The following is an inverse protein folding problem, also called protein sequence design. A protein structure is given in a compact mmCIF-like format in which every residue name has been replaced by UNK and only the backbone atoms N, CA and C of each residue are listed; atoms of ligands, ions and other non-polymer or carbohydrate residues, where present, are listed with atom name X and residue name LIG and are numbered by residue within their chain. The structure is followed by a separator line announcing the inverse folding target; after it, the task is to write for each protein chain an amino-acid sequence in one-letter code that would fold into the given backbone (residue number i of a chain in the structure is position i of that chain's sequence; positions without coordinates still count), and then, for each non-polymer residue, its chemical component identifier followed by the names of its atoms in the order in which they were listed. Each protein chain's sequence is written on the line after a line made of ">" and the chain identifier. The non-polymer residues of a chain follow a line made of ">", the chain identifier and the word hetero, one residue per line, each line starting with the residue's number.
data_IF_193732568197
#
_entry.id   IF_193732568197
#
_cell.length_a   1.000
_cell.length_b   1.000
_cell.length_c   1.000
_cell.angle_alpha   90.00
_cell.angle_beta   90.00
_cell.angle_gamma   90.00
#
_symmetry.space_group_name_H-M   'P 1'
#
loop_
_entity.id
_entity.type
_entity.pdbx_description
1 polymer ?
#
# COMPACT_ATOMS: atom_id res chain seq x y z
N UNK A 1 -0.03 -84.43 -11.19
CA UNK A 1 -0.67 -83.56 -10.51
C UNK A 1 0.12 -82.15 -10.15
N UNK A 2 0.00 -81.13 -11.06
CA UNK A 2 0.80 -80.11 -11.04
C UNK A 2 -0.19 -78.84 -10.12
N UNK A 3 0.59 -77.87 -9.13
CA UNK A 3 -0.16 -76.94 -8.46
C UNK A 3 0.34 -75.83 -9.05
N UNK A 4 -0.75 -75.19 -9.51
CA UNK A 4 0.01 -73.57 -10.31
C UNK A 4 -1.08 -72.79 -8.79
N UNK A 5 0.53 -71.84 -8.64
CA UNK A 5 0.63 -70.86 -7.53
C UNK A 5 0.58 -69.67 -8.30
N UNK A 6 -0.54 -69.05 -8.34
CA UNK A 6 -0.91 -67.69 -8.63
C UNK A 6 -0.39 -66.34 -7.81
N UNK A 7 0.81 -65.94 -7.77
CA UNK A 7 1.01 -64.95 -7.06
C UNK A 7 0.13 -63.30 -7.64
N UNK A 8 -0.35 -62.86 -6.64
CA UNK A 8 -0.47 -61.90 -6.80
C UNK A 8 0.27 -60.22 -6.04
N UNK A 9 0.53 -59.87 -7.21
CA UNK A 9 0.77 -58.71 -6.91
C UNK A 9 0.29 -57.27 -6.62
N UNK A 10 0.34 -57.08 -5.39
CA UNK A 10 -0.53 -55.87 -4.85
C UNK A 10 0.14 -54.62 -5.79
N UNK A 11 -0.80 -53.53 -6.99
CA UNK A 11 -0.56 -52.39 -7.36
C UNK A 11 -0.73 -51.17 -6.21
N UNK A 12 0.74 -50.93 -6.08
CA UNK A 12 0.27 -49.80 -5.12
C UNK A 12 0.08 -48.70 -5.74
N UNK A 13 -1.17 -47.63 -5.49
CA UNK A 13 -1.07 -46.62 -6.40
C UNK A 13 -0.96 -45.32 -5.36
N UNK A 14 0.35 -44.80 -5.74
CA UNK A 14 0.88 -43.49 -5.27
C UNK A 14 -0.41 -42.51 -5.47
N UNK A 15 -0.88 -41.89 -4.60
CA UNK A 15 -1.58 -40.87 -5.04
C UNK A 15 -1.13 -39.66 -5.20
N UNK A 16 -0.52 -38.96 -5.45
CA UNK A 16 -0.04 -37.80 -5.76
C UNK A 16 -0.76 -36.92 -5.78
N UNK A 17 -1.32 -36.43 -3.94
CA UNK A 17 -1.40 -35.05 -3.79
C UNK A 17 -1.33 -33.66 -4.60
N UNK A 18 -1.72 -33.17 -5.75
CA UNK A 18 -1.37 -31.99 -6.12
C UNK A 18 -1.38 -31.23 -5.40
N UNK A 19 -0.66 -30.31 -4.28
CA UNK A 19 -0.56 -29.25 -3.98
C UNK A 19 -0.91 -27.90 -5.18
N UNK A 20 -2.32 -27.91 -5.28
CA UNK A 20 -3.28 -26.87 -6.04
C UNK A 20 -2.47 -25.30 -5.24
N UNK A 21 -1.59 -24.92 -5.63
CA UNK A 21 -1.14 -23.13 -4.88
C UNK A 21 -2.56 -22.38 -5.55
N UNK A 22 -3.42 -21.84 -4.72
CA UNK A 22 -3.91 -21.47 -4.34
C UNK A 22 -3.47 -19.74 -4.65
N UNK A 23 -3.34 -19.71 -6.52
CA UNK A 23 -2.90 -18.57 -7.06
C UNK A 23 -4.44 -17.35 -6.95
N UNK A 24 -4.22 -16.32 -5.34
CA UNK A 24 -5.09 -15.34 -5.32
C UNK A 24 -5.29 -14.79 -6.55
N UNK A 25 -5.76 -15.27 -7.62
CA UNK A 25 -6.59 -13.92 -8.02
C UNK A 25 -6.52 -12.57 -7.42
N UNK A 26 -6.01 -11.41 -8.08
CA UNK A 26 -6.38 -10.30 -7.11
C UNK A 26 -7.59 -9.85 -7.67
N UNK A 27 -7.90 -9.53 -6.13
CA UNK A 27 -9.13 -8.96 -5.72
C UNK A 27 -9.64 -8.07 -7.10
N UNK A 28 -10.15 -7.74 -8.18
CA UNK A 28 -10.61 -7.03 -9.08
C UNK A 28 -10.81 -5.60 -8.28
N UNK A 29 -10.18 -4.96 -8.64
CA UNK A 29 -10.78 -3.20 -7.81
C UNK A 29 -11.32 -2.64 -8.50
N UNK A 30 -13.03 -3.10 -8.55
CA UNK A 30 -13.98 -2.66 -9.06
C UNK A 30 -14.03 -0.78 -9.41
N UNK A 31 -13.54 -0.35 -8.07
CA UNK A 31 -14.09 1.02 -7.80
C UNK A 31 -12.61 1.57 -7.61
N UNK A 32 -11.29 1.88 -8.26
CA UNK A 32 -10.72 2.13 -8.19
C UNK A 32 -10.27 3.39 -9.55
N UNK A 33 -10.00 4.93 -8.98
CA UNK A 33 -9.42 5.71 -9.98
C UNK A 33 -8.38 5.20 -10.56
N UNK A 34 -7.88 5.58 -11.89
CA UNK A 34 -6.70 4.97 -13.13
C UNK A 34 -6.40 6.05 -13.42
N UNK A 35 -5.14 6.18 -13.78
CA UNK A 35 -4.52 6.64 -15.50
C UNK A 35 -3.45 5.78 -15.62
N UNK A 36 -3.49 5.76 -17.26
CA UNK A 36 -2.63 4.69 -17.47
C UNK A 36 -1.97 6.19 -19.08
N UNK A 37 -0.52 5.31 -19.11
CA UNK A 37 -0.04 6.20 -20.09
C UNK A 37 1.61 5.75 -20.12
N UNK A 38 2.58 5.44 -21.18
CA UNK A 38 3.66 5.32 -21.25
C UNK A 38 3.96 3.46 -20.97
N UNK A 39 3.03 2.68 -20.88
CA UNK A 39 3.03 1.15 -20.23
C UNK A 39 3.03 1.36 -19.13
N UNK A 40 2.92 2.27 -18.15
CA UNK A 40 2.40 2.39 -16.46
C UNK A 40 0.76 2.52 -16.20
N UNK A 41 0.35 1.88 -15.49
CA UNK A 41 -1.10 2.01 -15.13
C UNK A 41 -1.30 2.28 -13.42
N UNK A 42 -1.22 3.24 -13.14
CA UNK A 42 -1.95 3.55 -11.44
C UNK A 42 -2.95 3.64 -11.42
N UNK A 43 -3.29 2.41 -10.28
CA UNK A 43 -4.60 2.75 -9.87
C UNK A 43 -4.74 3.09 -8.41
N UNK A 44 -5.47 4.02 -7.85
CA UNK A 44 -5.74 4.73 -6.50
C UNK A 44 -7.14 4.43 -5.99
N UNK A 45 -7.31 3.83 -4.89
CA UNK A 45 -9.06 3.85 -3.82
C UNK A 45 -8.70 4.30 -2.68
N UNK A 46 -9.38 5.11 -2.09
CA UNK A 46 -9.26 6.04 -0.48
C UNK A 46 -10.02 4.60 0.06
N UNK A 47 -9.61 4.57 1.43
CA UNK A 47 -10.29 3.68 2.22
C UNK A 47 -11.36 4.58 3.01
N UNK A 48 -12.74 4.74 2.43
CA UNK A 48 -13.41 5.42 3.46
C UNK A 48 -14.35 5.39 4.13
N UNK A 49 -14.36 3.40 3.85
CA UNK A 49 -15.17 2.67 5.04
C UNK A 49 -14.62 2.42 6.18
N UNK A 50 -15.04 2.91 7.07
CA UNK A 50 -14.43 2.22 8.40
C UNK A 50 -14.19 0.85 8.53
N UNK A 51 -15.35 -0.14 7.89
CA UNK A 51 -15.19 -1.53 8.02
C UNK A 51 -13.76 -2.21 7.19
N UNK A 52 -13.23 -1.98 6.41
CA UNK A 52 -11.98 -1.88 5.54
C UNK A 52 -10.86 -1.81 6.43
N UNK A 53 -10.63 -0.96 7.70
CA UNK A 53 -9.87 -1.08 8.61
C UNK A 53 -9.99 -1.79 9.60
N UNK A 54 -11.11 -2.33 9.89
CA UNK A 54 -11.37 -3.54 10.72
C UNK A 54 -11.07 -5.04 10.69
N UNK A 55 -10.28 -4.98 9.69
CA UNK A 55 -10.25 -6.61 9.26
C UNK A 55 -8.79 -6.13 9.33
N UNK A 56 -8.00 -5.24 8.80
CA UNK A 56 -6.52 -4.89 8.87
C UNK A 56 -6.19 -5.03 10.14
N UNK A 57 -6.55 -3.64 10.85
CA UNK A 57 -6.36 -3.40 12.14
C UNK A 57 -7.10 -3.39 13.58
N UNK A 58 -7.03 -4.66 13.75
CA UNK A 58 -8.17 -5.28 14.30
C UNK A 58 -7.85 -4.10 15.89
N UNK A 59 -6.93 -3.88 16.34
CA UNK A 59 -6.59 -3.18 17.70
C UNK A 59 -6.93 -1.54 17.73
N UNK A 60 -6.36 -1.05 16.84
CA UNK A 60 -6.50 0.13 16.52
C UNK A 60 -6.23 0.52 15.58
N UNK A 61 -7.24 1.29 14.89
CA UNK A 61 -7.54 2.05 13.60
C UNK A 61 -7.10 3.29 13.15
N UNK A 62 -6.01 3.24 12.14
CA UNK A 62 -5.50 4.72 11.27
C UNK A 62 -6.44 5.73 11.00
N UNK A 63 -7.57 5.20 10.80
CA UNK A 63 -9.05 6.05 10.15
C UNK A 63 -9.63 6.55 11.66
N UNK A 64 -9.33 6.03 12.65
CA UNK A 64 -10.15 6.74 14.03
C UNK A 64 -9.44 7.88 14.35
N UNK A 65 -8.02 7.92 14.24
CA UNK A 65 -6.67 8.90 14.29
C UNK A 65 -6.82 10.07 13.50
N UNK A 66 -7.56 10.00 12.33
CA UNK A 66 -7.80 10.89 11.14
C UNK A 66 -6.85 10.61 9.88
N UNK A 67 -6.35 9.63 9.81
CA UNK A 67 -5.14 9.39 9.13
C UNK A 67 -6.40 8.07 7.68
N UNK A 68 -6.50 8.70 6.63
CA UNK A 68 -6.46 7.74 5.74
C UNK A 68 -5.66 6.78 4.54
N UNK A 69 -5.88 5.86 4.37
CA UNK A 69 -5.46 4.74 3.99
C UNK A 69 -5.69 4.44 2.45
N UNK A 70 -4.93 5.15 1.55
CA UNK A 70 -4.97 4.56 -0.01
C UNK A 70 -4.62 3.44 -0.77
N UNK A 71 -5.11 2.72 -1.02
CA UNK A 71 -4.95 1.62 -1.65
C UNK A 71 -4.34 1.69 -3.53
N UNK A 72 -3.40 1.81 -3.47
CA UNK A 72 -2.90 1.68 -4.77
C UNK A 72 -1.95 0.44 -5.25
N UNK A 73 -1.80 0.24 -6.61
CA UNK A 73 -1.65 -0.43 -7.79
C UNK A 73 -0.54 -0.17 -8.63
N UNK A 74 0.80 -0.17 -8.91
CA UNK A 74 1.46 0.45 -9.89
C UNK A 74 1.58 -1.31 -10.94
N UNK A 75 1.14 -1.04 -11.99
CA UNK A 75 1.19 -1.82 -12.96
C UNK A 75 2.08 -1.84 -14.01
N UNK A 76 3.19 -2.04 -14.53
CA UNK A 76 4.16 -2.29 -15.28
C UNK A 76 3.86 -3.02 -16.88
N UNK A 77 3.11 -2.67 -17.60
CA UNK A 77 2.93 -3.51 -18.89
C UNK A 77 3.47 -3.11 -19.92
N UNK A 78 5.44 -2.61 -19.46
CA UNK A 78 6.13 -2.43 -20.32
C UNK A 78 7.11 -3.61 -20.30
N UNK A 79 8.56 -3.24 -20.92
CA UNK A 79 9.36 -4.46 -21.04
C UNK A 79 10.91 -4.10 -19.96
N UNK A 80 10.63 -2.29 -19.59
CA UNK A 80 11.56 -2.25 -18.90
C UNK A 80 11.12 -1.86 -17.11
N UNK A 81 12.08 -2.63 -16.14
CA UNK A 81 11.63 -2.06 -15.00
C UNK A 81 11.38 -0.63 -14.15
N UNK A 82 10.60 -0.54 -13.61
CA UNK A 82 9.90 0.95 -13.60
C UNK A 82 10.40 0.90 -11.68
N UNK A 83 11.67 1.97 -11.71
CA UNK A 83 10.86 2.83 -9.93
C UNK A 83 10.55 3.98 -9.72
N UNK A 84 10.02 3.93 -8.80
CA UNK A 84 8.66 4.68 -8.76
C UNK A 84 9.30 5.36 -6.72
N UNK A 85 9.19 6.76 -7.00
CA UNK A 85 9.37 7.28 -6.10
C UNK A 85 8.47 7.77 -4.86
N UNK A 86 8.11 6.54 -4.14
CA UNK A 86 7.21 6.37 -3.36
C UNK A 86 7.33 7.91 -2.56
N UNK A 87 8.17 8.36 -1.69
CA UNK A 87 8.22 9.49 -0.45
C UNK A 87 7.98 10.85 -1.07
N UNK A 88 8.20 10.78 -2.61
CA UNK A 88 7.69 12.03 -4.00
C UNK A 88 6.10 12.08 -4.12
N UNK A 89 5.38 11.14 -3.68
CA UNK A 89 4.20 11.12 -3.87
C UNK A 89 3.90 11.97 -2.96
N UNK A 90 2.39 12.55 -3.38
CA UNK A 90 1.35 13.50 -2.65
C UNK A 90 -0.01 13.30 -2.80
N UNK A 91 -0.61 13.39 -1.71
CA UNK A 91 -2.24 13.76 -1.68
C UNK A 91 -2.73 14.97 -1.88
N UNK A 92 -2.80 15.64 -3.18
CA UNK A 92 -3.42 17.35 -3.01
C UNK A 92 -4.84 17.34 -2.80
N UNK A 93 -4.88 18.04 -2.03
CA UNK A 93 -6.77 18.49 -1.34
C UNK A 93 -6.79 19.94 -1.71
N UNK A 94 -8.14 20.53 -2.10
CA UNK A 94 -8.63 21.75 -2.07
C UNK A 94 -9.20 22.14 -1.11
N UNK A 95 -8.30 23.68 0.12
CA UNK A 95 -9.11 23.65 1.14
C UNK A 95 -10.34 24.68 0.36
N UNK A 96 -10.01 25.71 -0.44
CA UNK A 96 -10.94 26.61 -0.98
C UNK A 96 -10.01 27.02 -2.41
N UNK A 97 -10.81 27.56 -3.20
CA UNK A 97 -10.22 27.96 -4.48
C UNK A 97 -8.60 28.71 -4.78
N UNK A 98 -8.56 29.09 -3.88
CA UNK A 98 -6.84 29.66 -4.07
C UNK A 98 -6.12 28.90 -2.69
N UNK A 99 -6.34 27.75 -2.57
CA UNK A 99 -5.73 27.41 -0.86
C UNK A 99 -5.60 25.47 -1.45
N UNK A 100 -4.39 24.96 -1.62
CA UNK A 100 -4.17 23.80 -2.34
C UNK A 100 -3.08 23.07 -0.76
N UNK A 101 -3.32 21.83 -0.56
CA UNK A 101 -2.49 21.36 0.42
C UNK A 101 -1.89 20.17 -0.40
N UNK A 102 -0.51 19.81 -0.05
CA UNK A 102 0.26 18.54 -0.66
C UNK A 102 0.45 17.93 0.08
N UNK A 103 -0.24 16.79 0.93
CA UNK A 103 -0.20 15.94 1.74
C UNK A 103 1.18 15.35 1.33
N UNK A 104 2.36 14.91 2.47
CA UNK A 104 2.96 13.86 2.58
C UNK A 104 2.80 11.89 2.92
N UNK A 105 3.06 11.21 2.06
CA UNK A 105 2.82 9.70 2.96
C UNK A 105 3.39 9.68 4.01
N UNK A 106 2.82 9.16 5.41
CA UNK A 106 3.32 8.48 6.02
C UNK A 106 4.59 7.94 6.31
N UNK A 107 5.44 7.58 7.05
CA UNK A 107 6.42 6.26 7.18
C UNK A 107 5.42 5.55 8.30
N UNK A 108 5.63 3.89 8.29
CA UNK A 108 5.19 3.85 9.10
C UNK A 108 5.49 3.98 10.53
N UNK A 109 6.85 4.27 10.91
CA UNK A 109 6.92 5.23 12.03
C UNK A 109 6.49 6.20 12.46
N UNK A 110 5.63 6.91 11.76
CA UNK A 110 4.98 8.26 11.65
C UNK A 110 3.70 8.22 12.47
N UNK A 111 2.72 7.20 11.07
CA UNK A 111 1.82 6.65 11.34
C UNK A 111 1.49 5.55 12.87
N UNK A 112 2.88 4.86 13.14
CA UNK A 112 2.32 3.98 14.48
C UNK A 112 2.89 5.70 15.69
N UNK A 113 3.05 6.19 15.64
CA UNK A 113 3.23 7.48 16.53
C UNK A 113 1.98 8.27 16.60
N UNK A 114 1.29 8.51 15.54
CA UNK A 114 -0.41 9.15 15.56
C UNK A 114 -1.01 8.24 15.99
N UNK A 115 -1.15 6.83 15.75
CA UNK A 115 -2.21 5.59 16.19
C UNK A 115 -1.93 5.76 17.60
N UNK A 116 -0.80 5.49 18.12
CA UNK A 116 -0.67 5.18 19.78
C UNK A 116 -0.63 6.43 20.73
N UNK A 117 -0.21 7.51 20.36
CA UNK A 117 -0.44 8.95 20.95
C UNK A 117 -1.15 10.10 20.42
N UNK A 118 -2.59 9.65 20.28
CA UNK A 118 -3.62 10.58 19.44
C UNK A 118 -3.49 11.84 19.96
N UNK A 119 -2.93 12.26 21.17
CA UNK A 119 -2.95 13.64 21.84
C UNK A 119 -1.39 14.30 21.97
N UNK A 120 -0.19 13.28 21.36
CA UNK A 120 0.92 13.75 20.79
C UNK A 120 0.62 15.46 19.69
N UNK A 121 0.64 16.69 19.99
CA UNK A 121 0.36 17.52 19.14
C UNK A 121 1.51 17.13 18.05
N UNK A 122 1.19 17.19 17.13
CA UNK A 122 2.30 17.07 15.65
C UNK A 122 3.30 18.05 16.01
N UNK A 123 4.62 17.96 16.95
CA UNK A 123 5.70 18.38 16.73
C UNK A 123 6.24 18.28 15.25
N UNK A 124 5.22 19.07 14.34
CA UNK A 124 5.60 19.08 12.78
C UNK A 124 7.45 19.05 12.74
N UNK A 125 8.35 18.09 12.58
CA UNK A 125 9.26 17.71 12.45
C UNK A 125 10.59 19.00 12.09
N UNK A 126 10.82 19.84 12.78
CA UNK A 126 11.91 20.39 12.75
C UNK A 126 13.13 19.41 13.72
N UNK A 127 13.49 18.83 12.77
CA UNK A 127 14.56 17.87 13.22
C UNK A 127 15.79 18.95 14.18
N UNK A 128 15.33 18.76 15.35
CA UNK A 128 15.97 19.08 16.48
C UNK A 128 17.66 18.23 16.61
N UNK A 129 18.26 18.81 16.22
CA UNK A 129 19.47 17.75 16.51
C UNK A 129 19.38 17.41 17.96
N UNK A 130 19.27 16.02 18.31
CA UNK A 130 19.35 15.69 19.59
C UNK A 130 20.63 15.16 19.67
N UNK A 131 20.87 15.91 20.81
CA UNK A 131 22.55 15.42 21.20
C UNK A 131 23.05 13.76 21.63
N UNK A 132 24.06 13.70 21.03
CA UNK A 132 23.98 12.11 21.09
C UNK A 132 24.06 11.48 22.26
N UNK A 133 23.26 10.83 23.03
CA UNK A 133 23.72 10.39 24.49
C UNK A 133 22.18 10.41 25.43
N UNK A 134 20.79 10.39 24.77
CA UNK A 134 19.97 9.88 25.77
C UNK A 134 19.53 8.45 25.41
N UNK A 135 19.59 7.73 26.85
CA UNK A 135 18.20 6.84 26.59
C UNK A 135 17.86 6.41 25.32
N UNK A 136 18.20 5.71 24.47
CA UNK A 136 16.87 5.50 23.14
C UNK A 136 15.36 4.49 24.18
N UNK A 137 14.54 5.34 24.10
CA UNK A 137 13.30 5.07 24.97
C UNK A 137 12.66 3.90 23.84
N UNK A 138 13.13 2.29 24.04
CA UNK A 138 12.21 1.80 23.43
C UNK A 138 10.91 1.56 23.11
N UNK A 139 10.40 1.77 21.48
CA UNK A 139 9.42 1.80 21.81
C UNK A 139 8.46 0.74 21.97
N UNK A 140 7.47 0.40 23.17
CA UNK A 140 6.38 -0.34 23.38
C UNK A 140 6.05 -1.26 22.74
N UNK A 141 5.49 -2.31 22.94
CA UNK A 141 5.25 -3.35 22.35
C UNK A 141 4.02 -3.30 21.38
N UNK A 142 3.33 -2.38 22.14
CA UNK A 142 1.95 -1.96 20.85
C UNK A 142 2.15 -1.12 20.14
N UNK A 143 3.45 -0.22 20.56
CA UNK A 143 3.88 0.41 18.86
C UNK A 143 4.35 -0.70 18.11
N UNK A 144 5.10 -1.11 18.48
CA UNK A 144 5.88 -2.20 17.61
C UNK A 144 4.79 -2.59 16.73
N UNK A 145 4.02 -3.66 17.56
CA UNK A 145 2.31 -4.14 16.68
C UNK A 145 2.25 -3.30 15.86
N UNK A 146 1.78 -2.15 16.04
CA UNK A 146 0.90 -1.12 15.26
C UNK A 146 1.71 -0.73 13.91
N UNK A 147 3.04 -0.44 14.51
CA UNK A 147 4.44 -0.21 13.39
C UNK A 147 4.17 -1.15 12.33
N UNK A 148 4.53 -2.63 12.51
CA UNK A 148 4.85 -3.94 11.92
C UNK A 148 3.26 -4.15 11.08
N UNK A 149 2.37 -4.17 11.37
CA UNK A 149 0.82 -3.69 10.64
C UNK A 149 0.85 -2.87 9.74
N UNK A 150 0.73 -1.61 9.82
CA UNK A 150 1.17 -0.14 9.06
C UNK A 150 2.34 -1.16 7.88
N UNK A 151 3.45 -1.38 8.07
CA UNK A 151 4.52 -1.35 7.55
C UNK A 151 3.83 -2.60 5.97
N UNK A 152 3.39 -3.72 7.02
CA UNK A 152 3.37 -5.02 6.72
C UNK A 152 1.74 -4.90 5.45
N UNK A 153 1.38 -3.99 5.46
CA UNK A 153 -0.35 -3.24 4.37
C UNK A 153 0.56 -2.58 3.37
N UNK A 154 1.75 -1.86 3.83
CA UNK A 154 1.86 -0.63 2.75
C UNK A 154 2.35 -1.16 1.39
N UNK A 155 3.39 -0.46 0.40
CA UNK A 155 3.83 -0.53 -0.70
C UNK A 155 5.39 -0.96 0.12
N UNK A 156 5.55 -2.26 -0.87
CA UNK A 156 6.73 -2.96 -0.11
C UNK A 156 7.67 -3.05 -0.84
N UNK A 157 7.55 -2.26 -2.15
CA UNK A 157 8.58 -1.98 -3.11
C UNK A 157 8.46 -0.81 -4.24
N UNK A 158 9.41 -0.28 -4.12
CA UNK A 158 9.32 0.71 -5.50
C UNK A 158 10.09 0.41 -6.61
N UNK A 159 9.94 -0.58 -7.11
CA UNK A 159 10.77 -0.89 -8.44
C UNK A 159 9.72 -2.04 -8.90
N UNK A 160 8.89 -1.96 -10.01
CA UNK A 160 7.79 -2.55 -10.35
C UNK A 160 9.07 -3.37 -11.93
N UNK A 161 8.88 -4.54 -11.51
CA UNK A 161 9.54 -5.44 -12.68
C UNK A 161 8.45 -5.54 -13.82
N UNK A 162 9.46 -5.84 -15.07
CA UNK A 162 8.50 -5.82 -16.29
C UNK A 162 7.43 -6.89 -16.12
N UNK A 163 6.36 -6.30 -16.83
CA UNK A 163 4.74 -7.08 -16.76
C UNK A 163 4.60 -7.47 -15.55
N UNK A 164 4.97 -6.83 -14.49
CA UNK A 164 4.74 -6.81 -12.93
C UNK A 164 3.79 -5.93 -12.57
N UNK A 165 3.13 -5.96 -11.03
CA UNK A 165 2.35 -4.84 -10.31
C UNK A 165 3.24 -4.85 -8.73
N UNK A 166 3.03 -4.14 -7.87
CA UNK A 166 3.50 -3.98 -6.91
C UNK A 166 1.97 -3.50 -6.26
N UNK A 167 1.71 -3.42 -5.44
CA UNK A 167 0.19 -2.96 -4.47
C UNK A 167 0.75 -2.69 -2.78
N UNK A 168 -0.24 -1.83 -2.52
CA UNK A 168 -0.26 -1.64 -0.79
C UNK A 168 -0.37 -0.57 -0.55
N UNK A 169 -1.15 0.13 0.91
CA UNK A 169 -1.60 1.22 1.23
C UNK A 169 -0.40 2.07 1.53
N UNK A 170 -0.57 3.30 0.78
CA UNK A 170 0.01 4.45 1.19
C UNK A 170 -1.08 5.16 2.64
N UNK A 171 -0.60 6.15 3.97
CA UNK A 171 -1.07 6.53 4.61
C UNK A 171 -0.84 7.78 4.70
N UNK A 172 -2.18 8.94 4.81
CA UNK A 172 -1.89 10.46 4.67
C UNK A 172 -2.57 11.04 6.16
N UNK A 173 -2.22 11.36 6.49
CA UNK A 173 -2.72 12.41 7.91
C UNK A 173 -3.87 13.91 7.48
N UNK A 174 -4.78 13.06 7.08
CA UNK A 174 -5.76 14.26 6.98
C UNK A 174 -6.41 14.76 8.06
N UNK A 175 -6.18 14.71 9.72
CA UNK A 175 -6.49 15.18 10.97
C UNK A 175 -8.20 15.15 10.84
N UNK A 176 -8.52 13.77 9.92
CA UNK A 176 -10.10 13.51 10.34
C UNK A 176 -11.34 14.59 9.64
N UNK A 177 -10.38 15.16 8.48
CA UNK A 177 -11.13 16.12 7.46
C UNK A 177 -11.27 15.25 6.22
N UNK A 178 -12.28 13.85 6.37
CA UNK A 178 -11.64 13.35 5.36
C UNK A 178 -13.08 13.93 4.04
N UNK A 179 -13.55 14.91 4.18
CA UNK A 179 -14.52 15.74 3.32
C UNK A 179 -13.75 16.11 2.47
N UNK A 180 -12.55 16.12 2.60
CA UNK A 180 -11.38 16.86 1.30
C UNK A 180 -10.92 15.90 0.50
N UNK A 181 -11.59 14.68 0.38
CA UNK A 181 -11.14 13.62 -0.48
C UNK A 181 -12.14 14.24 -1.45
N UNK A 182 -13.14 14.94 -1.58
CA UNK A 182 -13.88 15.22 -2.34
C UNK A 182 -13.09 16.21 -3.34
N UNK A 183 -12.05 16.46 -3.25
CA UNK A 183 -11.67 17.61 -3.90
C UNK A 183 -9.95 16.66 -4.32
N UNK A 184 -10.10 15.89 -3.75
CA UNK A 184 -8.52 15.27 -4.04
C UNK A 184 -7.75 14.25 -5.07
N UNK A 185 -6.55 14.71 -5.35
CA UNK A 185 -5.59 13.50 -6.19
C UNK A 185 -4.88 13.10 -5.43
N UNK A 186 -4.36 11.81 -6.15
CA UNK A 186 -3.01 11.54 -5.98
C UNK A 186 -1.78 11.86 -6.77
N UNK A 187 -0.87 12.69 -6.33
CA UNK A 187 0.03 12.80 -7.50
C UNK A 187 1.32 11.99 -7.62
N UNK A 188 1.35 11.53 -8.17
CA UNK A 188 2.72 10.40 -8.85
C UNK A 188 3.55 11.44 -9.73
N UNK A 189 5.47 11.74 -9.01
CA UNK A 189 5.48 13.00 -9.63
C UNK A 189 7.17 11.93 -10.51
N UNK A 190 7.66 10.97 -10.30
CA UNK A 190 8.37 10.36 -10.59
C UNK A 190 8.28 8.96 -10.73
N UNK A 191 8.24 8.61 -11.86
CA UNK A 191 8.51 6.78 -12.38
C UNK A 191 9.66 7.17 -13.68
N UNK A 192 10.48 6.05 -13.04
CA UNK A 192 11.38 6.03 -14.05
C UNK A 192 11.67 4.54 -14.33
N UNK A 193 12.11 4.93 -16.01
CA UNK A 193 12.28 3.35 -16.81
C UNK A 193 13.64 3.19 -16.62
N UNK A 194 14.38 2.41 -15.81
CA UNK A 194 15.70 2.15 -15.17
C UNK A 194 16.47 1.67 -16.47
N UNK A 195 16.72 0.51 -16.83
CA UNK A 195 16.93 0.43 -18.12
C UNK A 195 17.57 1.69 -19.09
N UNK A 196 16.40 2.05 -19.23
CA UNK A 196 16.82 3.76 -20.41
C UNK A 196 16.67 4.53 -19.82
N UNK A 197 17.16 4.91 -18.24
CA UNK A 197 17.31 5.76 -17.54
C UNK A 197 16.37 7.15 -18.13
N UNK A 198 15.40 6.91 -18.01
CA UNK A 198 14.44 7.83 -18.46
C UNK A 198 12.52 7.87 -17.56
N UNK A 199 12.94 9.08 -17.23
CA UNK A 199 11.85 10.03 -16.32
C UNK A 199 10.45 9.75 -17.03
N UNK A 200 9.44 9.29 -16.56
CA UNK A 200 8.01 9.18 -17.29
C UNK A 200 7.65 10.48 -16.94
N UNK A 201 6.15 11.03 -17.63
CA UNK A 201 5.54 11.98 -17.25
C UNK A 201 5.01 11.36 -15.67
N UNK A 202 4.73 12.88 -15.11
CA UNK A 202 3.19 12.49 -13.69
C UNK A 202 2.47 11.62 -14.05
N UNK A 203 1.98 11.10 -13.06
CA UNK A 203 0.36 10.72 -13.00
C UNK A 203 -0.25 11.17 -11.94
N UNK A 204 -1.42 11.82 -12.01
CA UNK A 204 -2.44 12.61 -11.25
C UNK A 204 -4.11 11.67 -11.62
N UNK A 205 -3.75 11.10 -10.37
CA UNK A 205 -5.28 10.13 -10.40
C UNK A 205 -6.30 11.05 -9.05
N UNK A 206 -7.40 11.04 -9.73
CA UNK A 206 -8.67 12.19 -9.14
C UNK A 206 -9.25 10.77 -8.53
N UNK A 207 -9.12 11.14 -6.89
CA UNK A 207 -9.87 10.57 -6.24
C UNK A 207 -11.22 10.87 -5.53
N UNK A 208 -11.79 11.78 -5.95
CA UNK A 208 -12.82 12.62 -5.85
C UNK A 208 -13.97 11.75 -6.56
N UNK A 209 -13.89 10.92 -7.56
CA UNK A 209 -14.85 9.92 -8.45
C UNK A 209 -15.29 9.06 -7.08
N UNK A 210 -16.88 9.03 -6.66
CA UNK A 210 -16.65 7.30 -6.49
C UNK A 210 -17.13 6.83 -8.19
N UNK A 211 -15.92 5.28 -7.88
CA UNK A 211 -15.98 4.86 -8.37
C UNK A 211 -17.55 4.01 -9.21
N UNK A 212 -18.08 4.18 -10.77
CA UNK A 212 -19.12 3.88 -11.21
C UNK A 212 -18.96 2.52 -11.07
N UNK A 213 -20.49 1.96 -10.36
CA UNK A 213 -20.69 1.29 -9.54
C UNK A 213 -21.12 -0.08 -11.05
#
# INVERSE_FOLDING_TARGET
>A
MRKLTIFLLPLAISLMTAIQGDSQKPASIKTASLESHEGVTITARPWTDPALYKEKFPKKSPYAVGIIAVQVAFRNDSDDSMKINLERIRLNVTLSEENQQALQPLSPEEAADLITNPGAKNVTSRRIPIPLGGPKLGHDKKWTEVEKTIRDAGVQASVVVPHGTVQGLLYFDMRGQFDLLSTAHLYVPEVVAIEKNRGLMYFEIDLSRPAER
#
